data_IF_995262894764
#
_entry.id   IF_995262894764
#
_cell.length_a   1.000
_cell.length_b   1.000
_cell.length_c   1.000
_cell.angle_alpha   90.00
_cell.angle_beta   90.00
_cell.angle_gamma   90.00
#
_symmetry.space_group_name_H-M   'P 1'
#
loop_
_entity.id
_entity.type
_entity.pdbx_description
1 polymer ?
#
# COMPACT_ATOMS: atom_id res chain seq x y z
N UNK A 1 -16.26 -13.48 -7.01
CA UNK A 1 -14.93 -14.22 -7.28
C UNK A 1 -14.47 -13.36 -8.25
N UNK A 2 -12.79 -13.00 -8.18
CA UNK A 2 -12.48 -12.43 -9.49
C UNK A 2 -11.68 -13.37 -10.17
N UNK A 3 -11.28 -14.59 -9.41
CA UNK A 3 -10.20 -15.61 -9.82
C UNK A 3 -11.22 -16.54 -11.35
N UNK A 4 -12.14 -16.84 -10.88
CA UNK A 4 -13.44 -17.27 -11.99
C UNK A 4 -13.52 -16.96 -12.61
N UNK A 5 -13.51 -15.43 -12.70
CA UNK A 5 -13.85 -14.50 -13.90
C UNK A 5 -12.82 -14.28 -14.95
N UNK A 6 -11.52 -14.83 -14.59
CA UNK A 6 -10.24 -14.44 -15.18
C UNK A 6 -10.25 -15.32 -16.44
N UNK A 7 -9.46 -15.54 -17.29
CA UNK A 7 -9.21 -16.25 -18.50
C UNK A 7 -8.52 -17.87 -18.42
N UNK A 8 -9.71 -18.59 -18.61
CA UNK A 8 -8.58 -20.17 -18.18
C UNK A 8 -7.30 -20.01 -18.49
N UNK A 9 -6.54 -19.52 -19.76
CA UNK A 9 -5.72 -19.70 -20.21
C UNK A 9 -4.65 -18.94 -18.91
N UNK A 10 -4.97 -18.04 -18.80
CA UNK A 10 -4.83 -16.82 -17.24
C UNK A 10 -5.03 -17.73 -16.11
N UNK A 11 -5.42 -18.42 -15.45
CA UNK A 11 -5.89 -19.34 -14.39
C UNK A 11 -4.89 -20.89 -14.84
N UNK A 12 -4.75 -21.33 -15.95
CA UNK A 12 -3.71 -21.95 -15.77
C UNK A 12 -2.46 -21.66 -16.02
N UNK A 13 -1.63 -20.79 -16.50
CA UNK A 13 -0.86 -20.38 -16.61
C UNK A 13 0.11 -19.23 -15.04
N UNK A 14 -1.01 -18.87 -14.34
CA UNK A 14 -0.42 -18.42 -13.05
C UNK A 14 -0.25 -19.81 -11.98
N UNK A 15 -1.57 -20.62 -12.04
CA UNK A 15 -1.21 -22.06 -11.65
C UNK A 15 0.84 -22.87 -12.21
N UNK A 16 0.65 -22.70 -13.66
CA UNK A 16 1.75 -23.67 -13.60
C UNK A 16 3.38 -22.41 -13.09
N UNK A 17 3.28 -21.43 -13.18
CA UNK A 17 3.94 -20.19 -12.47
C UNK A 17 4.63 -20.43 -11.07
N UNK A 18 3.12 -20.40 -10.28
CA UNK A 18 3.06 -20.96 -8.88
C UNK A 18 3.73 -23.00 -8.61
N UNK A 19 3.74 -23.39 -9.39
CA UNK A 19 3.58 -24.68 -9.77
C UNK A 19 5.61 -25.19 -9.41
N UNK A 20 6.24 -24.26 -10.50
CA UNK A 20 7.10 -23.68 -11.01
C UNK A 20 8.19 -23.39 -9.89
N UNK A 21 7.29 -22.62 -8.91
CA UNK A 21 7.98 -21.60 -7.61
C UNK A 21 7.99 -22.84 -6.95
N UNK A 22 7.06 -23.67 -6.32
CA UNK A 22 6.83 -24.57 -5.22
C UNK A 22 7.27 -25.89 -5.58
N UNK A 23 8.07 -25.92 -7.12
CA UNK A 23 8.64 -26.84 -7.34
C UNK A 23 10.36 -26.71 -6.53
N UNK A 24 11.16 -25.52 -6.73
CA UNK A 24 11.75 -25.31 -6.34
C UNK A 24 11.99 -24.99 -4.65
N UNK A 25 11.18 -25.25 -3.98
CA UNK A 25 11.22 -25.20 -2.27
C UNK A 25 12.28 -25.45 -1.51
N UNK A 26 12.86 -26.68 -1.94
CA UNK A 26 14.17 -27.41 -1.14
C UNK A 26 15.39 -26.11 -1.21
N UNK A 27 15.14 -25.06 -2.32
CA UNK A 27 16.00 -23.87 -2.09
C UNK A 27 15.88 -22.81 -0.70
N UNK A 28 14.90 -23.35 -0.52
CA UNK A 28 14.85 -22.59 0.95
C UNK A 28 14.32 -23.16 2.16
N UNK A 29 13.38 -24.04 1.79
CA UNK A 29 12.87 -24.83 3.24
C UNK A 29 12.80 -25.86 2.86
N UNK A 30 13.01 -26.83 4.01
CA UNK A 30 12.99 -29.00 4.00
C UNK A 30 11.20 -29.18 4.42
N UNK A 31 10.39 -28.32 4.42
CA UNK A 31 8.97 -28.47 4.41
C UNK A 31 8.33 -29.10 3.22
N UNK A 32 7.42 -30.01 3.73
CA UNK A 32 6.79 -30.88 2.77
C UNK A 32 5.61 -30.36 2.01
N UNK A 33 5.55 -28.51 2.39
CA UNK A 33 4.21 -28.32 1.61
C UNK A 33 4.87 -26.68 1.12
N UNK A 34 4.51 -26.35 -0.33
CA UNK A 34 5.49 -25.87 -0.98
C UNK A 34 5.76 -24.23 -0.71
N UNK A 35 6.96 -24.00 -0.54
CA UNK A 35 7.45 -22.56 -0.25
C UNK A 35 6.90 -21.75 -1.54
N UNK A 36 6.99 -20.35 -0.96
CA UNK A 36 6.01 -19.70 -1.39
C UNK A 36 6.52 -18.08 -0.74
N UNK A 37 7.41 -16.95 -1.47
CA UNK A 37 7.68 -15.76 -0.45
C UNK A 37 6.78 -15.05 -1.62
N UNK A 38 5.99 -13.67 -0.05
CA UNK A 38 5.17 -13.00 -0.34
C UNK A 38 5.24 -12.22 -2.03
N UNK A 39 6.66 -11.83 -2.45
CA UNK A 39 6.66 -11.10 -3.18
C UNK A 39 6.80 -11.49 -4.53
N UNK A 40 7.09 -13.15 -4.56
CA UNK A 40 7.21 -14.25 -5.90
C UNK A 40 5.77 -13.86 -5.96
N UNK A 41 4.29 -14.36 -4.80
CA UNK A 41 3.55 -14.47 -4.64
C UNK A 41 2.58 -12.89 -5.53
N UNK A 42 2.60 -11.87 -5.33
CA UNK A 42 2.33 -10.28 -6.06
C UNK A 42 2.90 -10.30 -7.11
N UNK A 43 4.38 -10.61 -7.94
CA UNK A 43 5.10 -10.61 -9.18
C UNK A 43 4.13 -11.50 -9.99
N UNK A 44 4.04 -12.67 -9.54
CA UNK A 44 3.07 -13.82 -10.53
C UNK A 44 2.01 -13.24 -10.47
N UNK A 45 0.96 -12.87 -9.68
CA UNK A 45 -0.29 -12.46 -9.76
C UNK A 45 -0.45 -11.34 -10.93
N UNK A 46 0.11 -10.30 -10.35
CA UNK A 46 0.54 -9.10 -11.03
C UNK A 46 0.66 -9.11 -13.05
N UNK A 47 1.63 -10.12 -13.09
CA UNK A 47 2.02 -10.69 -14.35
C UNK A 47 1.34 -11.78 -14.77
N UNK A 48 0.39 -12.76 -14.39
CA UNK A 48 -0.63 -13.49 -14.75
C UNK A 48 -1.73 -12.87 -15.23
N UNK A 49 -1.96 -12.04 -14.56
CA UNK A 49 -3.55 -11.82 -14.39
C UNK A 49 -3.87 -10.30 -15.35
N UNK A 50 -2.12 -10.02 -15.51
CA UNK A 50 -2.09 -8.44 -16.33
C UNK A 50 -2.94 -7.62 -15.48
N UNK A 51 -2.29 -7.56 -13.74
CA UNK A 51 -3.00 -6.41 -13.01
C UNK A 51 -1.54 -5.64 -12.67
N UNK A 52 -2.23 -4.24 -12.31
CA UNK A 52 -1.19 -3.67 -11.87
C UNK A 52 -0.43 -3.76 -10.42
N UNK A 53 0.36 -3.71 -10.03
CA UNK A 53 1.12 -3.90 -8.58
C UNK A 53 1.27 -2.72 -8.02
N UNK A 54 0.12 -2.96 -6.79
CA UNK A 54 0.31 -1.73 -5.59
C UNK A 54 1.09 -2.54 -4.56
N UNK A 55 1.62 -3.50 -4.52
CA UNK A 55 2.56 -3.94 -3.27
C UNK A 55 3.95 -3.21 -2.60
N UNK A 56 4.03 -1.87 -3.40
CA UNK A 56 4.92 -1.41 -3.58
C UNK A 56 4.65 -0.17 -2.73
N UNK A 57 3.70 0.37 -3.21
CA UNK A 57 2.63 1.85 -2.86
C UNK A 57 2.27 1.87 -1.53
N UNK A 58 2.91 1.02 -0.60
CA UNK A 58 2.81 0.61 1.00
C UNK A 58 1.31 1.20 1.13
N UNK A 59 0.00 0.03 0.61
CA UNK A 59 -1.30 0.79 1.08
C UNK A 59 -1.79 -0.85 1.60
N UNK A 60 -3.77 -0.70 1.61
CA UNK A 60 -4.36 -1.45 1.63
C UNK A 60 -4.63 -3.04 0.73
N UNK A 61 -4.50 -2.46 -0.71
CA UNK A 61 -4.11 -3.65 -1.63
C UNK A 61 -2.81 -3.77 -2.53
N UNK A 62 -2.60 -4.98 -2.53
CA UNK A 62 -1.29 -5.22 -2.97
C UNK A 62 -1.20 -5.53 -4.74
N UNK A 63 -2.55 -5.24 -5.46
CA UNK A 63 -2.54 -5.47 -6.86
C UNK A 63 -4.06 -4.79 -7.01
N UNK A 64 -4.21 -4.15 -8.41
CA UNK A 64 -5.40 -3.73 -9.10
C UNK A 64 -5.62 -4.55 -9.94
N UNK A 65 -6.95 -4.88 -10.60
CA UNK A 65 -7.00 -5.12 -11.71
C UNK A 65 -8.76 -4.03 -11.88
N UNK A 66 -8.83 -3.29 -13.22
CA UNK A 66 -10.17 -2.51 -13.42
C UNK A 66 -10.07 -1.96 -12.48
N UNK A 67 -11.29 -1.96 -11.46
CA UNK A 67 -11.97 -1.22 -10.31
C UNK A 67 -11.80 -2.12 -9.12
N UNK A 68 -10.78 -3.23 -9.11
CA UNK A 68 -10.65 -4.34 -7.97
C UNK A 68 -9.75 -4.50 -7.67
N UNK A 69 -9.33 -4.00 -6.26
CA UNK A 69 -8.42 -3.98 -5.19
C UNK A 69 -8.38 -5.79 -5.16
N UNK A 70 -7.03 -5.96 -4.95
CA UNK A 70 -6.79 -7.57 -4.06
C UNK A 70 -5.55 -7.12 -3.03
N UNK A 71 -6.14 -8.02 -1.98
CA UNK A 71 -4.82 -8.20 -0.75
C UNK A 71 -4.58 -9.39 -0.85
N UNK A 72 -3.40 -9.61 -1.21
CA UNK A 72 -3.17 -11.07 -1.13
C UNK A 72 -2.00 -11.63 -0.36
N UNK A 73 -2.31 -12.90 -0.11
CA UNK A 73 -2.11 -13.70 0.84
C UNK A 73 -1.33 -14.79 0.98
N UNK A 74 -0.49 -15.37 1.34
CA UNK A 74 -0.32 -16.91 1.32
C UNK A 74 0.48 -17.22 2.98
N UNK A 75 0.11 -17.75 2.70
CA UNK A 75 0.29 -19.33 4.71
C UNK A 75 0.18 -20.81 4.50
N UNK A 76 0.75 -21.50 5.24
CA UNK A 76 0.87 -22.25 5.84
C UNK A 76 0.30 -22.68 7.15
N UNK A 77 -0.16 -23.28 7.72
CA UNK A 77 -1.12 -23.51 9.51
C UNK A 77 -2.32 -22.54 9.16
N UNK A 78 -2.36 -22.18 10.67
CA UNK A 78 -3.66 -21.31 11.11
C UNK A 78 -3.82 -20.12 9.83
N UNK A 79 -5.33 -20.28 10.42
CA UNK A 79 -5.74 -18.82 9.60
C UNK A 79 -6.54 -17.91 10.09
N UNK A 80 -5.59 -17.17 11.50
CA UNK A 80 -5.55 -16.31 12.03
C UNK A 80 -4.35 -15.48 11.50
N UNK A 81 -5.25 -14.47 10.65
CA UNK A 81 -4.09 -13.80 9.52
C UNK A 81 -3.77 -12.32 9.53
N UNK A 82 -2.66 -11.45 10.10
CA UNK A 82 -3.06 -10.55 9.68
C UNK A 82 -3.27 -9.20 8.68
N UNK A 83 -4.38 -8.24 8.95
CA UNK A 83 -4.82 -7.66 8.20
C UNK A 83 -4.77 -6.16 8.02
N UNK A 84 -3.91 -5.55 8.92
CA UNK A 84 -3.57 -4.23 9.22
C UNK A 84 -2.77 -4.26 10.63
N UNK A 85 -2.22 -3.12 10.45
CA UNK A 85 -1.16 -2.51 11.31
C UNK A 85 -0.83 -1.35 11.78
N UNK A 86 -1.25 -0.85 12.98
CA UNK A 86 -1.05 0.42 14.00
C UNK A 86 -0.33 0.90 14.46
N UNK A 87 1.35 0.96 14.31
CA UNK A 87 2.06 0.93 14.99
C UNK A 87 2.71 2.98 15.53
N UNK A 88 2.19 3.26 14.27
CA UNK A 88 2.04 4.71 14.50
C UNK A 88 0.95 5.31 15.11
N UNK A 89 -0.40 4.72 15.40
CA UNK A 89 -1.42 5.48 16.22
C UNK A 89 -1.01 5.10 17.33
N UNK A 90 -0.28 4.03 18.07
CA UNK A 90 -0.38 3.26 19.60
C UNK A 90 -0.59 4.19 20.48
N UNK A 91 -0.07 5.41 20.59
CA UNK A 91 -0.60 6.80 21.64
C UNK A 91 -2.03 7.06 21.57
N UNK A 92 -2.64 6.75 20.50
CA UNK A 92 -4.39 6.93 20.38
C UNK A 92 -5.05 5.89 21.22
N UNK A 93 -4.64 4.72 21.09
CA UNK A 93 -5.39 3.53 21.59
C UNK A 93 -4.70 2.34 22.41
N UNK A 94 -3.45 2.96 22.83
CA UNK A 94 -2.88 2.42 24.37
C UNK A 94 -3.41 2.12 25.59
N UNK A 95 -4.55 3.64 25.68
CA UNK A 95 -5.34 3.60 26.81
C UNK A 95 -6.45 2.89 27.21
N UNK A 96 -6.66 2.17 25.88
CA UNK A 96 -8.05 1.87 25.46
C UNK A 96 -8.47 0.33 25.65
N UNK A 97 -9.57 -0.65 25.67
CA UNK A 97 -9.87 -1.42 25.93
C UNK A 97 -11.02 -2.01 25.82
N UNK A 98 -11.47 -3.31 25.78
CA UNK A 98 -12.56 -4.04 25.43
C UNK A 98 -13.49 -3.36 23.99
N UNK A 99 -14.40 -3.10 24.25
CA UNK A 99 -15.24 -2.36 22.75
C UNK A 99 -14.61 -1.32 22.59
N UNK A 100 -14.42 0.02 23.22
CA UNK A 100 -13.85 0.92 23.13
C UNK A 100 -12.31 0.75 22.18
N UNK A 101 -11.48 0.32 22.59
CA UNK A 101 -10.57 -0.86 21.37
C UNK A 101 -10.96 -1.56 20.51
N UNK A 102 -11.81 -1.95 20.18
CA UNK A 102 -12.03 -2.85 19.49
C UNK A 102 -12.89 -1.78 17.99
N UNK A 103 -13.65 -1.28 18.62
CA UNK A 103 -14.51 0.24 17.89
C UNK A 103 -13.07 0.75 17.11
N UNK A 104 -12.20 1.52 17.77
CA UNK A 104 -11.39 2.56 17.07
C UNK A 104 -10.57 2.38 15.97
N UNK A 105 -9.88 0.70 16.42
CA UNK A 105 -9.47 0.09 15.20
C UNK A 105 -10.25 -0.64 14.18
N UNK A 106 -11.24 -0.93 14.10
CA UNK A 106 -12.42 -1.35 13.00
C UNK A 106 -11.85 0.69 12.46
N UNK A 107 -12.20 1.40 13.07
CA UNK A 107 -12.41 2.69 12.49
C UNK A 107 -11.07 2.84 11.53
N UNK A 108 -10.37 2.91 12.37
CA UNK A 108 -8.92 3.56 11.62
C UNK A 108 -8.57 1.88 10.30
N UNK A 109 -8.73 0.73 10.29
CA UNK A 109 -8.88 -0.34 9.63
C UNK A 109 -9.74 0.27 8.23
N UNK A 110 -11.11 0.76 8.50
CA UNK A 110 -12.05 0.94 7.55
C UNK A 110 -11.55 2.38 6.51
N UNK A 111 -10.83 3.38 7.33
CA UNK A 111 -10.77 4.68 6.94
C UNK A 111 -9.40 4.22 5.99
N UNK A 112 -8.52 3.15 6.41
CA UNK A 112 -7.22 3.44 5.08
C UNK A 112 -7.87 2.52 4.19
N UNK A 113 -8.95 1.54 4.40
CA UNK A 113 -9.43 0.49 3.23
C UNK A 113 -10.26 1.59 2.06
N UNK A 114 -10.90 2.44 3.17
CA UNK A 114 -11.73 3.76 2.32
C UNK A 114 -10.70 4.66 0.99
N UNK A 115 -9.63 5.64 1.90
CA UNK A 115 -8.43 6.05 1.57
C UNK A 115 -7.71 5.87 0.13
N UNK A 116 -7.40 4.22 -0.03
CA UNK A 116 -6.81 3.06 -0.25
C UNK A 116 -7.27 2.78 -1.79
N UNK A 117 -9.24 2.77 -1.32
CA UNK A 117 -9.85 2.60 -2.82
C UNK A 117 -10.20 4.17 -3.65
N UNK A 118 -10.39 4.68 -2.83
CA UNK A 118 -10.88 5.94 -3.51
C UNK A 118 -9.60 6.71 -4.24
N UNK A 119 -8.01 6.10 -3.19
CA UNK A 119 -7.19 6.92 -4.25
C UNK A 119 -6.77 6.18 -5.22
N UNK A 120 -6.86 4.89 -5.61
CA UNK A 120 -6.54 4.16 -6.84
C UNK A 120 -7.78 4.17 -7.66
N UNK A 121 -8.77 4.41 -7.40
CA UNK A 121 -10.09 4.45 -8.43
C UNK A 121 -10.47 2.75 -8.22
N UNK A 122 -10.65 2.35 -6.96
CA UNK A 122 -11.18 0.63 -6.58
C UNK A 122 -12.78 0.74 -5.92
N UNK A 123 -13.72 -0.20 -6.93
CA UNK A 123 -14.79 -0.34 -6.28
C UNK A 123 -14.95 -1.19 -4.85
N UNK A 124 -14.54 -2.45 -5.53
CA UNK A 124 -14.23 -3.48 -4.43
C UNK A 124 -13.29 -3.88 -4.55
N UNK A 125 -13.19 -4.55 -3.03
CA UNK A 125 -11.96 -5.54 -2.54
C UNK A 125 -11.79 -6.79 -2.07
N UNK A 126 -11.28 -7.90 -2.30
CA UNK A 126 -11.13 -8.58 -2.34
C UNK A 126 -9.76 -10.03 -1.89
N UNK A 127 -9.67 -10.92 -0.56
CA UNK A 127 -8.77 -11.54 -0.29
C UNK A 127 -8.10 -12.56 -1.66
N UNK A 128 -7.36 -12.47 -2.38
CA UNK A 128 -6.94 -13.80 -3.30
C UNK A 128 -5.56 -14.43 -2.30
N UNK A 129 -5.78 -15.78 -1.86
CA UNK A 129 -5.30 -16.22 -0.78
C UNK A 129 -4.84 -17.82 -1.82
N UNK A 130 -3.36 -18.03 -1.98
CA UNK A 130 -2.92 -18.80 -2.06
C UNK A 130 -2.07 -19.64 -0.49
N UNK A 131 -3.38 -20.96 0.03
CA UNK A 131 -2.59 -21.44 0.70
C UNK A 131 -2.32 -22.72 0.42
N UNK A 132 -1.04 -23.16 1.80
CA UNK A 132 0.50 -24.06 1.21
C UNK A 132 -0.12 -25.28 2.08
N UNK A 133 -0.41 -26.06 1.75
CA UNK A 133 -0.59 -27.77 2.47
C UNK A 133 0.63 -28.48 1.54
N UNK A 134 0.80 -29.69 2.30
CA UNK A 134 1.85 -30.71 2.36
C UNK A 134 1.34 -31.57 0.46
N UNK A 135 2.50 -31.29 -0.47
CA UNK A 135 2.34 -31.30 -1.91
C UNK A 135 1.48 -30.99 -2.48
N UNK A 136 0.71 -29.46 -2.45
CA UNK A 136 -0.32 -28.35 -3.39
C UNK A 136 -0.22 -27.33 -2.17
N UNK A 137 -1.05 -26.64 -3.35
CA UNK A 137 -1.61 -25.40 -3.59
C UNK A 137 -2.72 -25.15 -3.67
N UNK A 138 -3.83 -24.34 -2.91
CA UNK A 138 -4.75 -24.06 -2.93
C UNK A 138 -5.42 -22.48 -3.27
N UNK A 139 -5.95 -22.12 -4.04
CA UNK A 139 -6.74 -21.12 -4.34
C UNK A 139 -8.19 -20.78 -3.99
N UNK A 140 -8.03 -19.89 -2.73
CA UNK A 140 -8.99 -19.12 -2.26
C UNK A 140 -9.24 -17.84 -2.18
N UNK A 141 -10.80 -17.52 -2.37
CA UNK A 141 -10.66 -16.07 -2.19
C UNK A 141 -11.68 -15.70 -0.81
N UNK A 142 -12.08 -14.30 -0.45
CA UNK A 142 -12.34 -13.97 0.90
C UNK A 142 -12.92 -12.76 0.80
N UNK A 143 -14.21 -12.30 1.17
CA UNK A 143 -14.58 -11.03 1.75
C UNK A 143 -13.49 -10.04 2.35
N UNK A 144 -12.98 -8.59 1.69
CA UNK A 144 -12.34 -7.97 1.70
C UNK A 144 -12.81 -6.68 2.10
N UNK A 145 -13.74 -6.94 3.36
CA UNK A 145 -15.07 -5.66 3.78
C UNK A 145 -14.39 -4.84 4.53
N UNK A 146 -15.13 -3.53 4.89
CA UNK A 146 -15.15 -2.96 5.90
C UNK A 146 -15.51 -3.23 7.18
N UNK A 147 -14.96 -2.95 8.45
CA UNK A 147 -15.46 -4.09 9.39
C UNK A 147 -16.76 -3.14 10.23
N UNK A 148 -18.12 -4.08 10.22
CA UNK A 148 -19.33 -3.63 10.41
C UNK A 148 -19.37 -2.91 11.98
N UNK A 149 -19.36 -1.21 11.65
CA UNK A 149 -19.05 -0.91 12.98
C UNK A 149 -20.07 -1.05 14.18
N UNK A 150 -21.40 -0.93 13.37
CA UNK A 150 -22.70 -0.64 14.18
C UNK A 150 -22.89 -2.55 15.22
N UNK A 151 -21.98 -3.55 14.19
CA UNK A 151 -22.58 -4.82 14.67
C UNK A 151 -21.06 -5.48 15.97
N UNK A 152 -20.10 -4.23 16.00
CA UNK A 152 -19.29 -4.66 17.06
C UNK A 152 -19.38 -5.43 18.12
N UNK A 153 -19.23 -6.72 18.90
CA UNK A 153 -19.23 -7.06 19.98
C UNK A 153 -17.80 -7.56 20.03
N UNK A 154 -17.69 -8.10 21.53
CA UNK A 154 -16.72 -8.48 22.35
C UNK A 154 -16.50 -10.06 22.26
N UNK A 155 -15.71 -10.58 22.65
CA UNK A 155 -15.95 -12.26 22.51
C UNK A 155 -15.25 -12.74 23.56
N UNK A 156 -16.21 -12.20 24.72
CA UNK A 156 -15.89 -12.68 26.26
C UNK A 156 -14.82 -13.58 25.97
N UNK A 157 -13.70 -13.70 27.36
CA UNK A 157 -13.54 -14.91 27.62
C UNK A 157 -12.20 -15.86 26.68
N UNK A 158 -12.42 -15.33 25.25
CA UNK A 158 -11.16 -15.70 23.95
C UNK A 158 -9.77 -14.81 24.11
N UNK A 159 -10.25 -13.55 24.64
CA UNK A 159 -9.18 -12.78 24.96
C UNK A 159 -8.01 -12.94 26.30
N UNK A 160 -7.09 -11.79 26.52
CA UNK A 160 -6.23 -11.74 27.50
C UNK A 160 -6.03 -9.93 27.18
N UNK A 161 -5.06 -9.39 28.38
CA UNK A 161 -4.40 -8.13 28.21
C UNK A 161 -4.22 -7.65 27.49
N UNK A 162 -3.23 -8.39 26.37
CA UNK A 162 -2.46 -7.71 25.31
C UNK A 162 -3.71 -8.68 23.76
N UNK A 163 -4.68 -9.27 23.87
CA UNK A 163 -5.60 -9.36 23.02
C UNK A 163 -7.65 -9.27 23.34
N UNK A 164 -7.42 -8.54 22.26
CA UNK A 164 -8.72 -8.53 22.38
C UNK A 164 -9.56 -8.64 21.27
N UNK A 165 -10.83 -10.12 21.46
CA UNK A 165 -11.09 -10.80 20.46
C UNK A 165 -12.08 -9.94 20.23
N UNK A 166 -13.14 -9.96 18.95
CA UNK A 166 -14.44 -9.23 18.77
C UNK A 166 -14.59 -9.64 17.34
N UNK A 167 -16.32 -9.49 17.10
CA UNK A 167 -16.78 -10.00 15.83
C UNK A 167 -17.59 -8.81 15.54
N UNK A 168 -18.12 -8.40 14.03
CA UNK A 168 -18.79 -7.58 13.97
C UNK A 168 -19.85 -8.19 13.27
N UNK A 169 -20.36 -9.46 13.64
CA UNK A 169 -21.24 -10.23 12.86
C UNK A 169 -20.90 -10.99 11.81
N UNK A 170 -19.81 -10.50 11.03
CA UNK A 170 -19.65 -11.11 9.59
C UNK A 170 -18.37 -11.82 10.20
N UNK A 171 -17.36 -11.34 10.48
CA UNK A 171 -16.15 -12.00 10.68
C UNK A 171 -15.72 -11.89 12.30
N UNK A 172 -14.86 -12.63 12.50
CA UNK A 172 -13.84 -13.08 13.84
C UNK A 172 -12.56 -12.13 13.45
N UNK A 173 -12.49 -11.01 14.28
CA UNK A 173 -11.02 -10.57 14.64
C UNK A 173 -10.29 -10.34 15.57
N UNK A 174 -8.72 -10.32 15.82
CA UNK A 174 -8.10 -10.28 17.37
C UNK A 174 -7.14 -8.96 16.92
N UNK A 175 -7.44 -7.78 17.82
CA UNK A 175 -6.40 -7.21 17.80
C UNK A 175 -5.31 -7.72 19.31
N UNK A 176 -4.05 -7.56 18.58
CA UNK A 176 -3.00 -7.51 19.28
C UNK A 176 -2.08 -6.35 19.95
N UNK A 177 -2.48 -5.85 21.11
CA UNK A 177 -1.62 -4.66 21.30
C UNK A 177 -0.16 -4.36 21.09
N UNK A 178 0.64 -5.96 21.67
CA UNK A 178 1.71 -5.77 21.76
C UNK A 178 2.40 -6.13 20.08
N UNK A 179 1.60 -5.93 19.28
CA UNK A 179 2.20 -6.27 18.19
C UNK A 179 1.50 -4.80 17.55
N UNK A 180 0.51 -3.91 17.75
CA UNK A 180 -0.03 -3.27 17.04
C UNK A 180 -0.76 -3.46 16.40
N UNK A 181 -1.30 -4.97 15.84
CA UNK A 181 -1.61 -5.66 14.67
C UNK A 181 -2.79 -6.34 14.94
N UNK A 182 -3.87 -6.26 14.00
CA UNK A 182 -5.23 -6.24 13.42
C UNK A 182 -5.05 -7.91 13.03
N UNK A 183 -5.56 -8.78 13.36
CA UNK A 183 -5.72 -10.46 12.78
C UNK A 183 -7.17 -10.47 12.42
N UNK A 184 -7.35 -10.66 11.53
CA UNK A 184 -8.75 -12.04 11.06
C UNK A 184 -8.52 -13.20 10.96
N UNK A 185 -9.54 -13.83 11.55
CA UNK A 185 -9.93 -14.87 11.29
C UNK A 185 -10.79 -15.79 10.22
N UNK A 186 -10.24 -16.08 9.34
CA UNK A 186 -10.67 -16.67 7.96
C UNK A 186 -11.24 -17.93 8.14
N UNK A 187 -12.19 -17.72 8.48
CA UNK A 187 -13.26 -19.06 8.53
C UNK A 187 -14.06 -19.05 7.25
N UNK A 188 -14.97 -20.34 6.94
CA UNK A 188 -15.88 -20.19 5.81
C UNK A 188 -14.94 -20.27 4.26
N UNK A 189 -13.76 -20.57 4.19
CA UNK A 189 -13.58 -20.33 3.06
C UNK A 189 -13.86 -21.10 1.85
N UNK A 190 -13.84 -20.69 1.13
CA UNK A 190 -14.37 -21.68 -0.27
C UNK A 190 -13.10 -21.80 -0.77
N UNK A 191 -12.73 -22.98 -1.11
CA UNK A 191 -11.25 -23.06 -2.42
C UNK A 191 -11.95 -23.13 -3.88
N UNK A 192 -11.73 -22.73 -4.23
CA UNK A 192 -11.77 -22.37 -5.75
C UNK A 192 -11.00 -22.91 -6.64
N UNK A 193 -10.10 -23.80 -6.22
CA UNK A 193 -9.23 -24.27 -7.17
C UNK A 193 -7.89 -25.12 -6.34
N UNK A 194 -7.29 -26.56 -6.69
CA UNK A 194 -6.25 -26.86 -6.29
C UNK A 194 -5.44 -27.89 -6.84
N UNK A 195 -4.20 -27.28 -6.76
CA UNK A 195 -3.24 -28.24 -7.94
C UNK A 195 -2.15 -28.55 -6.93
N UNK A 196 -2.05 -29.50 -7.66
CA UNK A 196 -0.07 -30.69 -7.07
C UNK A 196 1.22 -29.64 -7.12
N UNK A 197 1.72 -29.82 -6.07
CA UNK A 197 3.40 -29.27 -6.40
C UNK A 197 3.82 -30.30 -5.90
N UNK A 198 4.55 -30.38 -7.14
CA UNK A 198 6.03 -32.12 -6.90
C UNK A 198 7.15 -30.92 -6.36
N UNK A 199 7.55 -31.40 -5.04
CA UNK A 199 8.65 -30.44 -4.55
C UNK A 199 9.87 -31.74 -5.18
N UNK A 200 10.82 -30.47 -5.70
CA UNK A 200 12.08 -31.49 -6.26
C UNK A 200 13.03 -31.82 -5.12
N UNK A 201 14.09 -32.83 -5.51
CA UNK A 201 14.59 -32.96 -4.39
C UNK A 201 15.90 -32.35 -4.20
N UNK A 202 16.69 -31.75 -5.34
CA UNK A 202 17.95 -31.26 -5.92
C UNK A 202 17.75 -30.04 -6.92
N UNK A 203 16.58 -29.14 -6.29
CA UNK A 203 16.81 -28.00 -7.63
C UNK A 203 17.92 -27.45 -7.44
N UNK A 204 19.25 -27.53 -7.11
CA UNK A 204 20.69 -27.08 -6.69
C UNK A 204 21.56 -27.83 -7.98
N UNK A 205 21.41 -29.09 -8.24
CA UNK A 205 21.69 -30.21 -9.84
C UNK A 205 21.03 -29.34 -10.84
N UNK A 206 20.08 -29.44 -10.40
CA UNK A 206 18.85 -28.94 -11.41
C UNK A 206 19.64 -27.74 -12.24
N UNK A 207 19.73 -26.69 -11.15
CA UNK A 207 19.69 -25.47 -11.59
C UNK A 207 21.32 -24.86 -12.41
N UNK A 208 22.23 -25.73 -11.52
CA UNK A 208 23.41 -25.81 -12.13
C UNK A 208 23.43 -26.88 -13.66
N UNK A 209 23.22 -28.01 -14.30
CA UNK A 209 22.69 -28.42 -15.45
C UNK A 209 22.73 -27.74 -16.45
N UNK A 210 21.07 -26.65 -15.99
CA UNK A 210 20.53 -25.96 -16.88
C UNK A 210 21.61 -24.79 -17.48
N UNK A 211 22.95 -24.53 -16.34
CA UNK A 211 23.65 -23.14 -17.25
C UNK A 211 24.91 -24.28 -17.85
N UNK A 212 24.95 -25.36 -17.69
CA UNK A 212 26.00 -25.98 -18.21
C UNK A 212 25.57 -26.69 -19.50
N UNK A 213 24.23 -26.66 -19.50
CA UNK A 213 23.66 -27.18 -20.39
C UNK A 213 23.60 -26.26 -21.68
N UNK A 214 23.43 -25.05 -21.01
CA UNK A 214 23.53 -23.46 -22.37
C UNK A 214 25.41 -23.08 -22.75
N UNK A 215 26.04 -23.82 -22.58
CA UNK A 215 27.56 -23.38 -22.71
C UNK A 215 27.39 -23.95 -24.14
N UNK A 216 26.84 -24.51 -25.09
CA UNK A 216 27.00 -24.76 -26.50
C UNK A 216 26.06 -23.19 -27.72
N UNK A 217 24.93 -22.78 -26.96
CA UNK A 217 25.10 -22.01 -27.97
C UNK A 217 23.64 -20.91 -26.53
N UNK A 218 24.72 -20.12 -26.26
CA UNK A 218 24.41 -18.43 -26.93
C UNK A 218 25.00 -17.07 -25.86
N UNK A 219 25.29 -16.64 -26.22
CA UNK A 219 26.72 -15.48 -25.78
C UNK A 219 24.98 -14.55 -25.23
N UNK A 220 24.52 -14.65 -24.28
CA UNK A 220 23.35 -14.11 -23.37
C UNK A 220 24.39 -12.48 -22.88
N UNK A 221 24.63 -11.47 -23.92
CA UNK A 221 24.67 -10.23 -23.94
C UNK A 221 23.29 -9.57 -22.80
N UNK A 222 23.49 -9.72 -21.56
CA UNK A 222 22.76 -8.56 -20.84
C UNK A 222 22.88 -8.96 -19.18
N UNK A 223 23.77 -8.40 -18.97
CA UNK A 223 24.47 -7.48 -17.45
C UNK A 223 23.38 -6.16 -17.51
N UNK A 224 21.94 -6.54 -18.46
CA UNK A 224 21.24 -4.75 -18.15
C UNK A 224 21.33 -4.90 -16.39
N UNK A 225 21.66 -4.30 -15.85
CA UNK A 225 21.56 -4.33 -14.49
C UNK A 225 20.21 -4.81 -14.18
N UNK A 226 19.73 -5.07 -12.94
CA UNK A 226 18.21 -5.25 -12.09
C UNK A 226 18.46 -3.42 -12.40
N UNK A 227 17.25 -3.09 -12.93
CA UNK A 227 16.92 -1.63 -12.95
C UNK A 227 17.17 -1.03 -11.14
N UNK A 228 17.90 -0.75 -10.55
CA UNK A 228 17.95 0.45 -9.56
C UNK A 228 16.64 0.78 -9.43
N UNK A 229 15.65 0.99 -7.85
CA UNK A 229 14.83 1.60 -7.95
C UNK A 229 15.38 3.13 -8.18
N UNK A 230 15.53 3.92 -9.56
CA UNK A 230 15.78 4.93 -10.36
C UNK A 230 15.27 5.60 -9.26
N UNK A 231 16.29 6.21 -8.35
CA UNK A 231 16.00 6.93 -7.18
C UNK A 231 16.76 8.52 -7.77
N UNK A 232 16.85 8.61 -9.13
CA UNK A 232 16.90 10.09 -9.78
C UNK A 232 16.08 10.56 -10.50
N UNK A 233 15.02 9.79 -10.67
CA UNK A 233 13.49 10.18 -11.79
C UNK A 233 12.62 10.21 -10.27
N UNK A 234 12.95 10.18 -9.11
CA UNK A 234 12.07 10.45 -7.71
C UNK A 234 12.43 11.20 -6.85
N UNK A 235 11.29 12.22 -6.23
CA UNK A 235 11.61 12.43 -4.78
C UNK A 235 10.41 12.04 -4.10
N UNK A 236 10.81 12.63 -3.05
CA UNK A 236 9.97 12.03 -2.21
C UNK A 236 9.59 13.49 -1.00
N UNK A 237 8.07 14.01 -1.11
CA UNK A 237 7.59 15.35 -0.55
C UNK A 237 6.60 15.15 0.84
N UNK A 238 6.85 15.78 2.21
CA UNK A 238 6.04 15.45 2.99
C UNK A 238 4.87 16.35 2.85
N UNK A 239 3.60 15.96 3.42
CA UNK A 239 2.65 16.47 3.50
C UNK A 239 2.52 17.25 5.11
N UNK A 240 3.42 17.15 5.74
CA UNK A 240 3.18 17.83 6.83
C UNK A 240 4.51 18.68 6.92
N UNK A 241 4.78 19.72 8.56
CA UNK A 241 5.88 20.38 8.33
C UNK A 241 6.19 19.35 10.13
N UNK A 242 7.32 20.17 10.56
CA UNK A 242 8.24 19.66 11.73
C UNK A 242 7.95 20.77 12.74
N UNK A 243 7.65 20.33 14.13
CA UNK A 243 8.35 21.40 14.24
C UNK A 243 9.73 21.24 15.36
N UNK A 244 10.95 22.41 16.11
CA UNK A 244 11.95 22.32 16.14
C UNK A 244 12.22 21.05 17.16
N UNK A 245 11.24 20.55 17.40
CA UNK A 245 11.37 19.34 18.64
C UNK A 245 11.12 17.91 17.72
N UNK A 246 10.90 17.92 16.40
CA UNK A 246 10.48 16.97 15.69
C UNK A 246 9.04 16.29 15.46
N UNK A 247 8.30 16.87 16.30
CA UNK A 247 6.65 17.06 16.40
C UNK A 247 6.34 17.35 14.78
N UNK A 248 5.89 15.74 14.68
CA UNK A 248 4.87 16.25 12.99
C UNK A 248 3.71 17.25 13.35
N UNK A 249 3.10 17.87 12.60
CA UNK A 249 1.68 18.65 12.36
C UNK A 249 2.10 19.10 10.60
N UNK A 250 0.66 19.60 10.68
CA UNK A 250 -0.36 20.54 9.22
C UNK A 250 -0.65 21.19 9.46
N UNK A 251 -0.45 22.81 9.31
CA UNK A 251 -0.34 24.01 9.00
C UNK A 251 -1.85 24.37 8.79
N UNK A 252 -2.43 24.95 9.64
CA UNK A 252 -4.10 25.41 9.38
C UNK A 252 -3.92 26.23 8.25
N UNK A 253 -2.93 27.08 7.76
CA UNK A 253 -3.15 28.02 6.56
C UNK A 253 -2.31 27.73 5.89
N UNK A 254 -1.81 26.87 5.67
CA UNK A 254 -0.77 26.51 4.12
C UNK A 254 -1.43 24.96 3.96
N UNK A 255 -0.40 24.41 2.83
CA UNK A 255 -0.35 23.44 1.99
C UNK A 255 -1.58 23.01 1.77
N UNK A 256 -2.14 21.76 2.29
CA UNK A 256 -3.38 21.25 2.27
C UNK A 256 -4.41 21.72 3.12
N UNK A 257 -4.13 22.82 3.83
CA UNK A 257 -5.14 24.04 4.16
C UNK A 257 -4.94 25.32 3.99
N UNK A 258 -4.25 25.50 2.36
CA UNK A 258 -4.53 26.69 1.58
C UNK A 258 -5.34 27.80 1.74
N UNK A 259 -7.06 26.85 1.26
CA UNK A 259 -8.25 27.30 1.29
C UNK A 259 -8.46 28.37 2.80
N UNK A 260 -7.78 27.95 3.67
CA UNK A 260 -8.08 28.75 4.82
C UNK A 260 -7.68 29.99 5.16
N UNK A 261 -6.46 29.94 4.44
CA UNK A 261 -5.10 31.42 4.74
C UNK A 261 -5.88 32.57 4.56
N UNK A 262 -5.42 33.83 5.15
CA UNK A 262 -5.84 35.13 5.49
C UNK A 262 -5.62 35.77 4.18
N UNK A 263 -6.31 36.56 3.83
CA UNK A 263 -6.32 37.03 3.17
C UNK A 263 -7.61 37.19 1.66
N UNK A 264 -7.47 37.24 0.42
CA UNK A 264 -8.18 37.15 -0.61
C UNK A 264 -9.41 35.70 -0.26
N UNK A 265 -10.29 35.65 -0.28
CA UNK A 265 -11.45 34.73 -0.71
C UNK A 265 -11.09 33.25 -1.43
N UNK A 266 -10.73 32.28 -0.77
CA UNK A 266 -10.34 31.35 -1.89
C UNK A 266 -11.57 30.02 -2.11
N UNK A 267 -10.88 29.78 -3.23
CA UNK A 267 -11.84 27.95 -3.46
C UNK A 267 -11.70 27.10 -2.64
N UNK A 268 -12.64 26.52 -1.58
CA UNK A 268 -12.33 25.78 -0.74
C UNK A 268 -11.61 24.24 -1.16
N UNK A 269 -10.83 24.19 -2.15
CA UNK A 269 -9.83 23.43 -2.76
C UNK A 269 -8.63 23.50 -3.27
N UNK A 270 -8.44 24.81 -3.02
CA UNK A 270 -6.74 25.48 -3.18
C UNK A 270 -6.35 25.06 -2.30
N UNK A 271 -5.36 23.99 -2.30
CA UNK A 271 -3.64 23.05 -1.97
C UNK A 271 -2.81 23.34 -2.74
N UNK A 272 -1.72 23.17 -2.02
CA UNK A 272 -0.37 23.18 -2.68
C UNK A 272 0.40 21.94 -1.81
N UNK A 273 0.79 21.34 -2.44
CA UNK A 273 2.15 20.09 -2.12
C UNK A 273 3.20 20.91 -2.07
N UNK A 274 3.61 21.13 -0.56
CA UNK A 274 4.64 22.18 0.18
C UNK A 274 5.91 21.10 -0.71
N UNK A 275 6.90 22.59 -1.50
CA UNK A 275 8.37 21.23 -1.86
C UNK A 275 9.48 22.33 -1.23
N UNK A 276 9.84 21.84 0.24
CA UNK A 276 10.41 22.41 1.12
C UNK A 276 12.37 22.85 0.64
N UNK A 277 12.48 24.00 1.39
CA UNK A 277 13.95 24.62 0.47
C UNK A 277 15.00 23.41 0.49
N UNK A 278 14.84 22.44 1.31
CA UNK A 278 16.10 21.63 1.86
C UNK A 278 15.58 20.59 0.82
N UNK A 279 14.77 20.26 0.00
CA UNK A 279 14.09 19.26 -0.82
C UNK A 279 14.27 19.88 -1.88
N UNK A 280 14.25 21.05 -2.72
CA UNK A 280 14.29 21.86 -3.63
C UNK A 280 15.93 21.99 -4.00
N UNK A 281 16.71 22.15 -2.50
CA UNK A 281 18.47 22.21 -3.00
C UNK A 281 18.86 20.90 -3.52
N UNK A 282 18.15 19.62 -3.18
CA UNK A 282 18.75 18.50 -3.52
C UNK A 282 18.11 17.95 -4.77
N UNK A 283 17.07 18.34 -5.79
CA UNK A 283 16.79 18.17 -6.62
C UNK A 283 16.55 18.87 -7.82
N UNK A 284 17.35 19.46 -7.67
CA UNK A 284 17.62 21.05 -8.85
C UNK A 284 17.55 20.08 -10.35
N UNK A 285 16.77 20.94 -10.72
CA UNK A 285 16.16 20.42 -12.56
C UNK A 285 15.58 19.78 -12.53
N UNK A 286 14.71 18.40 -11.13
CA UNK A 286 13.93 17.60 -11.20
C UNK A 286 12.02 18.22 -11.77
N UNK A 287 11.54 19.23 -10.90
CA UNK A 287 10.79 19.53 -11.78
C UNK A 287 10.65 21.01 -12.60
N UNK A 288 10.03 21.12 -13.97
CA UNK A 288 10.51 22.34 -14.54
C UNK A 288 10.56 23.88 -14.09
N UNK A 289 10.75 24.73 -14.64
CA UNK A 289 11.19 26.30 -14.45
C UNK A 289 9.85 26.85 -13.39
N UNK A 290 9.94 27.57 -12.61
CA UNK A 290 8.50 28.01 -12.23
C UNK A 290 7.72 28.36 -13.03
N UNK A 291 5.84 28.10 -12.85
CA UNK A 291 4.98 28.72 -13.69
C UNK A 291 4.63 28.00 -15.00
N UNK A 292 5.93 27.24 -15.66
CA UNK A 292 5.71 25.88 -16.30
C UNK A 292 5.12 24.98 -16.33
N UNK A 293 3.77 24.77 -17.16
CA UNK A 293 2.78 23.93 -16.91
C UNK A 293 3.30 22.30 -17.03
N UNK A 294 3.37 21.29 -16.52
CA UNK A 294 3.48 19.83 -16.73
C UNK A 294 2.21 19.59 -16.29
N UNK A 295 2.30 18.30 -16.96
CA UNK A 295 1.07 17.05 -16.82
C UNK A 295 1.38 15.71 -15.50
N UNK A 296 0.38 15.65 -14.36
CA UNK A 296 0.53 15.16 -13.73
C UNK A 296 -0.54 13.93 -13.40
N UNK A 297 -0.26 12.73 -13.41
CA UNK A 297 -0.97 11.68 -13.60
C UNK A 297 -0.95 11.36 -11.78
N UNK A 298 -2.29 11.27 -11.63
CA UNK A 298 -2.83 10.76 -10.23
C UNK A 298 -2.69 9.30 -10.01
N UNK A 299 -2.67 8.31 -8.66
CA UNK A 299 -2.79 6.76 -8.39
C UNK A 299 -3.97 6.52 -9.13
N UNK A 300 -5.45 7.60 -9.18
CA UNK A 300 -6.21 6.76 -10.32
C UNK A 300 -6.13 6.91 -11.91
N UNK A 301 -5.23 7.30 -12.45
CA UNK A 301 -4.89 7.28 -13.99
C UNK A 301 -5.41 8.54 -14.06
N UNK A 302 -6.05 9.91 -13.37
CA UNK A 302 -6.17 10.80 -14.25
C UNK A 302 -5.15 11.80 -14.28
N UNK A 303 -4.46 12.26 -15.60
CA UNK A 303 -4.13 13.49 -15.53
C UNK A 303 -4.49 14.69 -15.21
N UNK A 304 -4.12 15.61 -14.68
CA UNK A 304 -4.49 17.31 -13.96
C UNK A 304 -3.21 17.27 -15.11
N UNK A 305 -2.98 18.88 -15.28
CA UNK A 305 -1.95 20.09 -15.25
C UNK A 305 -1.73 20.29 -14.21
N UNK A 306 -0.24 20.64 -13.81
CA UNK A 306 0.18 21.14 -12.73
C UNK A 306 1.28 21.90 -12.99
N UNK A 307 2.20 22.64 -11.85
CA UNK A 307 3.02 23.54 -11.95
C UNK A 307 4.20 24.03 -10.91
N UNK A 308 4.89 24.15 -10.88
CA UNK A 308 6.00 24.64 -9.33
C UNK A 308 5.16 26.19 -9.63
N UNK A 309 4.61 26.82 -8.33
CA UNK A 309 4.37 27.98 -7.76
C UNK A 309 5.11 28.76 -7.00
N UNK A 310 4.43 30.54 -6.68
CA UNK A 310 4.81 31.11 -5.64
C UNK A 310 5.77 31.27 -5.58
N UNK A 311 6.49 32.35 -4.35
CA UNK A 311 7.77 32.54 -3.90
C UNK A 311 8.76 31.57 -4.05
N UNK A 312 9.89 31.32 -4.01
CA UNK A 312 11.00 30.37 -4.64
C UNK A 312 10.49 29.36 -4.98
N UNK A 313 9.07 29.07 -5.50
CA UNK A 313 8.94 27.90 -5.95
C UNK A 313 8.82 26.59 -5.09
N UNK A 314 7.93 26.78 -3.99
CA UNK A 314 8.03 26.55 -2.74
C UNK A 314 7.12 25.47 -3.06
N UNK A 315 5.55 25.68 -4.10
CA UNK A 315 4.28 25.32 -3.94
C UNK A 315 4.41 24.32 -5.09
N UNK A 316 3.72 23.03 -5.07
CA UNK A 316 3.30 22.19 -6.47
C UNK A 316 1.57 22.35 -6.25
N UNK A 317 1.07 22.99 -7.37
CA UNK A 317 -0.33 23.25 -7.63
C UNK A 317 -0.79 22.42 -8.96
N UNK A 318 -2.45 22.21 -8.91
CA UNK A 318 -2.99 22.33 -10.08
C UNK A 318 -3.09 23.37 -10.55
N UNK A 319 -3.41 23.13 -12.23
CA UNK A 319 -4.07 24.30 -12.97
C UNK A 319 -5.34 24.15 -13.67
N UNK A 320 -6.16 24.81 -12.97
CA UNK A 320 -6.31 25.77 -12.09
C UNK A 320 -6.44 24.87 -10.76
N UNK A 321 -5.79 25.87 -9.76
CA UNK A 321 -5.39 25.85 -8.04
C UNK A 321 -7.10 25.15 -7.67
N UNK A 322 -7.41 24.36 -8.05
CA UNK A 322 -8.64 23.78 -7.18
C UNK A 322 -8.86 22.15 -7.82
N UNK A 323 -7.98 21.47 -8.99
CA UNK A 323 -8.15 20.09 -9.63
C UNK A 323 -7.71 19.20 -7.96
N UNK A 324 -6.54 19.61 -7.80
CA UNK A 324 -5.65 18.96 -6.77
C UNK A 324 -6.19 18.57 -5.66
N UNK A 325 -7.19 19.59 -5.17
CA UNK A 325 -7.59 19.40 -3.76
C UNK A 325 -9.06 18.97 -4.04
N UNK A 326 -9.82 19.18 -5.15
CA UNK A 326 -10.75 18.56 -5.22
C UNK A 326 -10.30 17.06 -5.46
N UNK A 327 -9.90 16.61 -6.03
CA UNK A 327 -9.64 15.65 -5.81
C UNK A 327 -8.73 15.00 -4.58
N UNK A 328 -8.18 15.03 -4.21
CA UNK A 328 -7.35 14.97 -2.37
C UNK A 328 -8.55 15.46 -1.20
N UNK A 329 -8.98 16.26 -1.41
CA UNK A 329 -10.11 16.62 -0.23
C UNK A 329 -10.88 15.92 -0.22
N UNK A 330 -11.82 15.67 -1.28
CA UNK A 330 -13.20 15.45 -1.40
C UNK A 330 -13.51 14.13 -2.00
N UNK A 331 -12.81 13.65 -2.92
CA UNK A 331 -12.97 12.75 -3.47
C UNK A 331 -11.88 11.45 -2.85
N UNK A 332 -10.71 11.43 -2.27
CA UNK A 332 -9.74 10.57 -1.79
C UNK A 332 -10.35 10.72 -0.21
N UNK A 333 -10.04 11.68 0.68
CA UNK A 333 -9.94 12.08 2.10
C UNK A 333 -11.74 12.12 2.65
N UNK A 334 -12.81 12.14 1.76
CA UNK A 334 -13.97 12.22 1.58
C UNK A 334 -14.56 13.72 2.72
N UNK A 335 -13.49 14.48 2.87
CA UNK A 335 -13.61 16.08 4.00
C UNK A 335 -14.43 16.67 3.52
N UNK A 336 -15.34 17.19 4.25
CA UNK A 336 -16.42 18.33 3.93
C UNK A 336 -16.08 19.46 3.81
N UNK A 337 -16.28 20.33 3.18
CA UNK A 337 -16.00 21.48 2.69
C UNK A 337 -15.90 22.49 4.21
N UNK A 338 -14.50 23.05 4.54
CA UNK A 338 -14.31 23.76 5.78
C UNK A 338 -13.51 23.33 6.68
N UNK A 339 -13.64 21.46 6.49
CA UNK A 339 -12.80 20.58 7.82
C UNK A 339 -11.01 20.74 7.58
N UNK A 340 -10.16 21.01 8.50
CA UNK A 340 -9.03 21.17 8.51
C UNK A 340 -8.70 19.48 8.57
N UNK A 341 -7.36 19.74 7.64
CA UNK A 341 -6.21 18.31 7.42
C UNK A 341 -5.28 18.91 9.10
N UNK A 342 -5.50 17.42 9.60
CA UNK A 342 -4.82 17.60 10.88
C UNK A 342 -3.30 16.40 10.28
N UNK A 343 -2.33 16.21 11.40
CA UNK A 343 -1.63 15.38 11.16
C UNK A 343 -2.11 13.89 11.48
N UNK A 344 -2.83 13.67 12.73
CA UNK A 344 -3.32 12.73 13.41
C UNK A 344 -4.44 12.15 12.00
N UNK A 345 -5.43 13.07 11.03
CA UNK A 345 -5.80 12.45 10.13
C UNK A 345 -5.09 11.80 9.37
N UNK A 346 -3.90 12.32 8.63
CA UNK A 346 -2.83 11.74 7.77
C UNK A 346 -2.67 10.14 8.45
N UNK A 347 -2.42 10.66 9.76
CA UNK A 347 -1.85 9.29 10.43
C UNK A 347 -3.04 7.49 10.47
N UNK A 348 -4.06 8.35 10.47
CA UNK A 348 -4.85 7.86 10.18
C UNK A 348 -5.44 6.83 8.79
N UNK A 349 -5.13 7.64 8.20
CA UNK A 349 -5.65 7.47 6.61
C UNK A 349 -4.48 6.73 6.41
N UNK A 350 -3.17 6.96 6.52
CA UNK A 350 -2.01 5.92 6.84
C UNK A 350 -1.06 6.18 5.71
N UNK A 351 -1.05 8.00 5.24
CA UNK A 351 -0.18 8.69 4.54
C UNK A 351 0.08 9.89 5.29
N UNK A 352 1.50 10.11 4.84
CA UNK A 352 1.76 11.71 5.36
C UNK A 352 2.89 12.34 4.33
N UNK A 353 3.37 11.55 3.10
CA UNK A 353 4.32 12.20 2.15
C UNK A 353 3.81 11.62 0.68
N UNK A 354 4.13 12.28 -0.24
CA UNK A 354 3.84 11.90 -1.84
C UNK A 354 5.16 11.57 -2.03
N UNK A 355 5.37 10.78 -3.14
CA UNK A 355 6.37 10.71 -4.72
C UNK A 355 6.04 10.66 -5.62
N UNK A 356 6.89 11.77 -6.25
CA UNK A 356 6.82 11.75 -7.64
C UNK A 356 7.83 11.16 -8.36
N UNK A 357 7.14 10.97 -9.40
CA UNK A 357 8.19 9.98 -10.40
C UNK A 357 8.57 10.90 -11.92
N UNK A 358 9.70 11.22 -12.24
CA UNK A 358 9.80 12.03 -13.65
C UNK A 358 9.80 10.72 -15.03
N UNK A 359 8.86 11.25 -15.80
CA UNK A 359 8.28 10.02 -16.89
C UNK A 359 8.89 10.89 -17.83
N UNK A 360 8.76 12.27 -18.20
CA UNK A 360 9.86 12.92 -18.99
C UNK A 360 9.86 14.20 -18.69
N UNK A 361 10.22 15.20 -19.56
CA UNK A 361 10.43 16.72 -18.93
C UNK A 361 9.21 17.57 -18.46
N UNK A 362 8.24 17.46 -19.25
CA UNK A 362 6.84 17.73 -18.98
C UNK A 362 5.83 16.45 -18.20
N UNK A 363 6.13 15.42 -18.13
CA UNK A 363 5.48 14.23 -17.73
C UNK A 363 5.91 13.62 -16.44
N UNK A 364 5.26 13.90 -15.65
CA UNK A 364 5.21 12.96 -13.92
C UNK A 364 4.12 12.69 -13.54
N UNK A 365 4.39 11.16 -12.36
CA UNK A 365 3.66 10.68 -12.20
C UNK A 365 3.74 10.48 -10.62
N UNK A 366 2.22 11.45 -9.45
CA UNK A 366 2.42 11.06 -7.70
C UNK A 366 1.74 10.51 -7.68
N UNK A 367 2.27 9.72 -6.21
CA UNK A 367 1.91 8.52 -5.64
C UNK A 367 1.81 8.86 -4.19
N UNK A 368 0.71 8.61 -3.21
CA UNK A 368 1.24 8.75 -2.05
C UNK A 368 2.30 7.54 -1.34
N UNK A 369 2.40 8.40 0.13
CA UNK A 369 3.10 7.03 0.69
C UNK A 369 2.78 6.80 2.35
N UNK A 370 2.85 5.74 2.66
CA UNK A 370 2.94 5.40 3.75
C UNK A 370 3.87 6.10 4.62
N UNK A 371 3.35 6.36 6.41
CA UNK A 371 3.97 6.73 7.16
C UNK A 371 5.64 6.71 7.21
N UNK A 372 6.57 7.69 7.22
CA UNK A 372 7.83 7.36 7.49
C UNK A 372 8.67 6.61 6.09
N UNK A 373 7.77 7.10 5.20
CA UNK A 373 8.21 6.89 3.51
C UNK A 373 9.28 8.15 3.17
N UNK A 374 9.15 9.02 3.43
CA UNK A 374 9.56 10.57 3.65
C UNK A 374 11.18 10.51 4.18
N UNK A 375 10.88 9.76 5.69
CA UNK A 375 12.57 9.77 6.79
C UNK A 375 13.47 8.59 5.65
N UNK A 376 12.68 7.04 5.52
CA UNK A 376 13.36 6.38 4.34
C UNK A 376 14.05 6.67 3.21
N UNK A 377 13.20 7.21 2.76
CA UNK A 377 13.73 7.30 1.77
C UNK A 377 15.42 8.31 1.66
N UNK A 378 14.97 9.37 2.51
CA UNK A 378 15.97 10.06 2.50
C UNK A 378 17.24 9.99 3.78
N UNK A 379 17.28 8.48 4.54
CA UNK A 379 18.06 8.02 5.40
C UNK A 379 17.90 9.43 6.32
N UNK A 380 16.76 9.60 6.87
CA UNK A 380 16.97 10.45 8.08
C UNK A 380 15.86 9.71 9.51
N UNK A 381 16.36 9.73 10.56
CA UNK A 381 15.95 9.77 11.65
C UNK A 381 14.48 10.05 11.79
N UNK A 382 13.61 8.62 11.83
CA UNK A 382 12.04 8.81 12.27
C UNK A 382 12.09 8.91 13.40
N UNK A 383 11.49 10.02 14.08
CA UNK A 383 11.11 10.56 15.68
C UNK A 383 10.13 9.29 16.40
N UNK A 384 9.47 9.03 15.60
CA UNK A 384 8.09 7.93 15.89
C UNK A 384 8.31 6.80 15.83
N UNK A 385 9.48 6.36 14.77
CA UNK A 385 10.22 5.03 15.28
C UNK A 385 11.03 5.03 16.53
N UNK A 386 11.60 5.79 16.78
CA UNK A 386 12.25 5.60 18.37
C UNK A 386 11.21 5.25 19.36
N UNK A 387 10.27 5.73 19.09
CA UNK A 387 9.18 5.61 20.63
C UNK A 387 8.46 4.11 20.25
N UNK A 388 8.88 3.50 19.13
CA UNK A 388 8.00 2.14 19.14
C UNK A 388 8.74 1.24 19.74
#
# INVERSE_FOLDING_TARGET
>A
MFYENQPVAQQEQYKKMLSIVGNLSALFSESASPYLHYRAHENIFCKYFIAENLARRDCSADAKKDRIGIGLKTWVGNDDQKVAEFGQLRETYQNLTGYELARTIAEYRNERVRVTMNMYGIDEMVYHIVKRVPGSMMIIEHAFDSIDLDNISIIEGRGNVNNTYFTDGRHTYHFSISKNTLYMIFDDMQVLDQFEVEIMTDPYNYLMSMVEAQTVTQVVDTTAPIPAIDTENRICLRLYSTHRDGTKFVAERSGLNQWNANGRARNPNEIYIPYPAEDRANTIGFFPPRDTVFNLTLPDGLTIPAKVCQADGKAIMSNPNRILGEWLLRNVFELSEGTLVTYPMLERFGVDSVVFTKVSDLEYTIDFAEIGTYERFYNITDIDEILE
#
